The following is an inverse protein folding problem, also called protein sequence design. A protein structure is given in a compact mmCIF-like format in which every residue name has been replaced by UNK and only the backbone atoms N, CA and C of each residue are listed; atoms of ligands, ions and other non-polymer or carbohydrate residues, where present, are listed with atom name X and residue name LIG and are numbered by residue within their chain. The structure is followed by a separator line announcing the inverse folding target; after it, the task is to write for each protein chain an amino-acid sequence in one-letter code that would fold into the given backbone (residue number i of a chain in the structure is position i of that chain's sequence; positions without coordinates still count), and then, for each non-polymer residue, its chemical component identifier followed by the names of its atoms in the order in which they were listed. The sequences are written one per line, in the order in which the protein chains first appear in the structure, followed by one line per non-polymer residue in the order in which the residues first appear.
data_IF_683575044333
#
_entry.id   IF_683575044333
#
_cell.length_a   1.000
_cell.length_b   1.000
_cell.length_c   1.000
_cell.angle_alpha   90.00
_cell.angle_beta   90.00
_cell.angle_gamma   90.00
#
_symmetry.space_group_name_H-M   'P 1'
#
loop_
_entity.id
_entity.type
_entity.pdbx_description
1 polymer ?
#
# COMPACT_ATOMS: atom_id res chain seq x y z
N UNK A 1 -15.34 -9.70 -4.23
CA UNK A 1 -14.72 -7.91 -4.08
C UNK A 1 -16.16 -7.10 -4.48
N UNK A 2 -16.37 -7.03 -3.43
CA UNK A 2 -17.85 -5.59 -3.80
C UNK A 2 -17.31 -3.96 -4.27
N UNK A 3 -16.00 -4.26 -3.45
CA UNK A 3 -15.37 -2.01 -3.69
C UNK A 3 -14.57 -2.77 -4.02
N UNK A 4 -14.46 -1.58 -4.77
CA UNK A 4 -12.78 -0.85 -5.37
C UNK A 4 -12.09 -0.12 -5.08
N UNK A 5 -10.78 0.33 -5.13
CA UNK A 5 -9.75 1.60 -4.66
C UNK A 5 -10.47 2.57 -4.70
N UNK A 6 -10.37 3.55 -3.94
CA UNK A 6 -9.57 3.74 -2.85
C UNK A 6 -10.00 2.63 -1.80
N UNK A 7 -11.50 2.30 -1.36
CA UNK A 7 -11.86 1.28 -0.41
C UNK A 7 -11.04 -0.11 -0.16
N UNK A 8 -10.56 -0.11 1.41
CA UNK A 8 -9.47 -1.42 1.81
C UNK A 8 -10.19 -2.53 1.36
N UNK A 9 -11.14 -2.58 0.87
CA UNK A 9 -11.30 -4.28 0.75
C UNK A 9 -10.67 -5.10 -0.07
N UNK A 10 -10.35 -4.75 -0.93
CA UNK A 10 -9.09 -5.84 -1.59
C UNK A 10 -7.86 -6.34 -0.83
N UNK A 11 -7.58 -5.19 0.09
CA UNK A 11 -6.15 -5.39 0.93
C UNK A 11 -7.00 -6.15 2.07
N UNK A 12 -7.71 -5.71 2.55
CA UNK A 12 -8.22 -6.53 3.88
C UNK A 12 -8.29 -7.58 3.33
N UNK A 13 -8.81 -8.13 2.23
CA UNK A 13 -9.50 -9.25 1.97
C UNK A 13 -7.91 -10.37 1.98
N UNK A 14 -6.99 -9.65 1.09
CA UNK A 14 -6.05 -10.23 0.87
C UNK A 14 -4.91 -10.62 2.19
N UNK A 15 -5.09 -9.69 3.00
CA UNK A 15 -4.35 -10.12 4.09
C UNK A 15 -5.33 -10.53 5.03
N UNK A 16 -6.59 -11.11 5.24
CA UNK A 16 -7.26 -12.33 5.79
C UNK A 16 -6.88 -13.59 4.81
N UNK A 17 -6.32 -13.59 3.96
CA UNK A 17 -6.30 -15.05 3.06
C UNK A 17 -5.09 -15.15 3.59
N UNK A 18 -4.35 -14.85 4.23
CA UNK A 18 -2.19 -14.73 4.11
C UNK A 18 -2.40 -15.17 5.83
N UNK A 19 -3.68 -14.24 6.33
CA UNK A 19 -3.07 -14.56 7.93
C UNK A 19 -2.12 -13.72 8.72
N UNK A 20 -2.37 -12.58 8.10
CA UNK A 20 -1.39 -11.96 8.50
C UNK A 20 -2.37 -10.66 9.02
N UNK A 21 -2.01 -9.59 10.13
CA UNK A 21 -2.63 -8.44 10.49
C UNK A 21 -2.65 -7.21 9.30
N UNK A 22 -3.47 -6.57 9.33
CA UNK A 22 -3.14 -5.25 8.28
C UNK A 22 -1.91 -4.63 9.04
N UNK A 23 -1.72 -4.43 9.85
CA UNK A 23 -0.85 -3.43 10.33
C UNK A 23 0.64 -4.12 10.38
N UNK A 24 0.57 -5.43 9.64
CA UNK A 24 1.86 -6.03 9.23
C UNK A 24 2.19 -6.21 8.39
N UNK A 25 1.06 -5.53 7.14
CA UNK A 25 1.39 -5.41 5.90
C UNK A 25 1.70 -4.42 5.46
N UNK A 26 2.96 -4.55 4.51
CA UNK A 26 3.06 -3.04 3.09
C UNK A 26 2.04 -3.47 1.96
N UNK A 27 1.67 -2.64 1.31
CA UNK A 27 2.04 -2.67 0.11
C UNK A 27 2.46 -1.70 -0.74
N UNK A 28 2.39 -1.83 -1.91
CA UNK A 28 3.84 -1.26 -2.79
C UNK A 28 2.38 -0.70 -4.13
N UNK A 29 2.50 0.55 -4.30
CA UNK A 29 1.59 1.04 -5.33
C UNK A 29 1.94 1.70 -6.20
N UNK A 30 1.74 2.22 -7.42
CA UNK A 30 2.18 3.60 -8.75
C UNK A 30 0.71 4.52 -8.24
N UNK A 31 -0.65 4.37 -7.83
CA UNK A 31 -2.04 4.91 -8.05
C UNK A 31 -1.81 5.62 -6.62
N UNK A 32 -2.46 6.92 -6.67
CA UNK A 32 -3.15 7.31 -5.59
C UNK A 32 -4.04 6.83 -4.43
N UNK A 33 -5.18 6.31 -5.45
CA UNK A 33 -6.32 5.22 -4.68
C UNK A 33 -5.76 4.00 -4.36
N UNK A 34 -4.66 3.38 -4.80
CA UNK A 34 -3.84 2.21 -4.07
C UNK A 34 -3.45 2.28 -2.90
N UNK A 35 -2.76 3.94 -2.34
CA UNK A 35 -1.95 4.17 -1.52
C UNK A 35 -3.42 4.33 -0.39
N UNK A 36 -4.06 4.97 -0.90
CA UNK A 36 -5.16 5.40 -0.16
C UNK A 36 -6.06 4.21 0.51
N UNK A 37 -5.97 3.31 -0.34
CA UNK A 37 -6.77 2.23 0.10
C UNK A 37 -6.06 1.33 0.93
N UNK A 38 -4.63 1.54 0.71
CA UNK A 38 -3.86 0.64 1.94
C UNK A 38 -4.03 1.66 3.17
N UNK A 39 -3.72 2.46 3.33
CA UNK A 39 -3.94 3.71 4.07
C UNK A 39 -5.11 3.64 5.16
N UNK A 40 -6.46 3.56 4.51
CA UNK A 40 -7.66 2.85 5.31
C UNK A 40 -7.83 1.75 5.61
N UNK A 41 -6.92 0.40 5.25
CA UNK A 41 -6.92 -0.51 6.00
C UNK A 41 -5.62 -0.79 6.57
N UNK A 42 -4.95 0.44 7.10
CA UNK A 42 -4.43 -0.01 8.73
C UNK A 42 -2.85 -0.42 7.96
N UNK A 43 -2.78 -0.42 6.74
CA UNK A 43 -1.06 -0.80 6.00
C UNK A 43 -0.06 0.04 6.00
N UNK A 44 1.36 0.02 6.08
CA UNK A 44 2.08 0.51 5.24
C UNK A 44 2.10 0.63 3.82
N UNK A 45 2.20 2.31 3.51
CA UNK A 45 2.05 2.11 1.87
C UNK A 45 3.53 2.78 1.13
N UNK A 46 3.56 2.26 0.52
CA UNK A 46 4.91 2.66 -0.25
C UNK A 46 4.72 3.15 -2.05
N UNK A 47 4.85 4.56 -1.95
CA UNK A 47 4.85 4.88 -3.53
C UNK A 47 5.70 4.71 -4.35
N UNK A 48 5.60 3.56 -5.44
CA UNK A 48 6.27 3.54 -6.45
C UNK A 48 6.00 3.62 -7.91
N UNK A 49 6.85 4.72 -8.73
CA UNK A 49 5.97 5.31 -10.08
C UNK A 49 4.54 6.36 -10.03
N UNK A 50 4.22 6.52 -11.00
CA UNK A 50 2.79 6.84 -10.98
C UNK A 50 2.27 7.94 -9.88
N UNK A 51 1.37 8.33 -10.01
CA UNK A 51 0.50 9.62 -9.00
C UNK A 51 1.01 9.35 -7.47
N UNK A 52 0.62 7.90 -7.12
CA UNK A 52 1.29 7.73 -5.90
C UNK A 52 2.65 8.49 -5.19
N UNK A 53 3.39 8.86 -6.02
CA UNK A 53 4.71 9.65 -5.46
C UNK A 53 4.40 10.71 -5.13
N UNK A 54 4.41 11.06 -3.91
CA UNK A 54 3.93 12.48 -3.74
C UNK A 54 2.37 12.70 -3.33
N UNK A 55 2.25 12.01 -3.53
CA UNK A 55 0.49 12.19 -3.04
C UNK A 55 -0.09 12.66 -1.74
N UNK A 56 0.78 12.46 -0.72
CA UNK A 56 0.42 13.29 0.76
C UNK A 56 0.21 12.12 1.71
N UNK A 57 0.03 10.77 1.04
CA UNK A 57 -0.94 9.56 2.18
C UNK A 57 0.09 8.52 2.75
N UNK A 58 1.10 8.53 1.30
CA UNK A 58 1.74 7.46 1.68
C UNK A 58 3.17 7.80 2.83
N UNK A 59 3.85 6.36 3.41
CA UNK A 59 4.73 6.14 4.04
C UNK A 59 5.66 7.01 3.18
N UNK A 60 6.02 6.02 2.49
CA UNK A 60 7.73 6.06 1.75
C UNK A 60 7.49 6.11 0.24
N UNK A 61 7.81 7.22 -0.32
CA UNK A 61 8.74 7.14 -2.03
C UNK A 61 9.07 6.86 -2.47
N UNK A 62 9.39 5.93 -3.43
CA UNK A 62 10.54 5.19 -3.99
C UNK A 62 10.66 5.38 -5.37
N UNK A 63 11.89 5.61 -5.90
CA UNK A 63 12.45 5.60 -7.00
C UNK A 63 12.64 4.29 -7.63
N UNK A 64 13.00 3.22 -7.47
CA UNK A 64 12.83 1.85 -7.95
C UNK A 64 12.45 0.73 -6.63
N UNK A 65 12.13 -0.45 -7.36
CA UNK A 65 12.25 -1.38 -6.33
C UNK A 65 13.30 -1.76 -5.82
N UNK A 66 14.69 -1.46 -6.14
CA UNK A 66 15.87 -2.09 -4.76
C UNK A 66 15.48 -1.21 -4.13
N UNK A 67 14.88 0.15 -4.37
CA UNK A 67 14.56 0.81 -3.00
C UNK A 67 13.81 0.58 -1.52
N UNK A 68 13.24 -0.61 -1.69
CA UNK A 68 12.28 -1.53 -0.64
C UNK A 68 13.48 -1.89 0.39
N UNK A 69 14.82 -2.39 -0.46
CA UNK A 69 15.70 -2.75 0.33
C UNK A 69 16.06 -2.35 1.36
N UNK A 70 16.01 -1.09 1.31
CA UNK A 70 16.14 0.47 2.62
C UNK A 70 14.95 0.39 3.21
N UNK A 71 13.95 0.00 3.07
CA UNK A 71 12.94 0.31 4.39
C UNK A 71 12.14 -1.04 4.40
N UNK A 72 12.91 -1.99 4.27
CA UNK A 72 11.74 -2.87 4.72
C UNK A 72 13.24 -3.45 5.84
N UNK A 73 12.87 -4.51 6.97
CA UNK A 73 13.70 -4.74 8.08
C UNK A 73 15.01 -5.40 7.44
#
# INVERSE_FOLDING_TARGET
ITRSKPDPEVFLISAQKIGIDPADCAVVEDAKAGIEAAKAGGMTALALFGDANGCGAEDYNLTSFSDLLNVLP
#
